data_IF_053346012499
#
_entry.id   IF_053346012499
#
_cell.length_a   1.000
_cell.length_b   1.000
_cell.length_c   1.000
_cell.angle_alpha   90.00
_cell.angle_beta   90.00
_cell.angle_gamma   90.00
#
_symmetry.space_group_name_H-M   'P 1'
#
loop_
_entity.id
_entity.type
_entity.pdbx_description
1 polymer ?
#
# COMPACT_ATOMS: atom_id res chain seq x y z
N UNK A 1 22.03 5.75 -14.21
CA UNK A 1 20.43 6.05 -14.92
C UNK A 1 20.08 5.19 -15.54
N UNK A 2 19.05 4.66 -14.60
CA UNK A 2 17.93 4.24 -15.56
C UNK A 2 17.46 5.06 -17.00
N UNK A 3 17.39 4.69 -18.24
CA UNK A 3 16.53 6.25 -19.10
C UNK A 3 15.42 5.11 -19.22
N UNK A 4 14.58 6.31 -18.64
CA UNK A 4 13.56 5.88 -19.18
C UNK A 4 13.25 6.73 -20.59
N UNK A 5 13.02 5.99 -21.83
CA UNK A 5 13.30 6.05 -23.24
C UNK A 5 12.41 7.42 -23.54
N UNK A 6 10.88 7.77 -22.50
CA UNK A 6 10.48 8.81 -22.80
C UNK A 6 10.64 10.18 -21.67
N UNK A 7 10.96 10.82 -21.90
CA UNK A 7 11.28 12.33 -20.94
C UNK A 7 9.60 12.21 -20.01
N UNK A 8 9.42 11.93 -19.03
CA UNK A 8 8.63 12.46 -17.88
C UNK A 8 8.48 13.66 -17.51
N UNK A 9 7.81 14.86 -17.46
CA UNK A 9 6.86 16.12 -18.09
C UNK A 9 5.90 15.96 -16.45
N UNK A 10 6.96 17.43 -15.83
CA UNK A 10 5.82 17.98 -14.87
C UNK A 10 4.10 17.97 -15.27
N UNK A 11 3.63 17.82 -14.11
CA UNK A 11 2.29 18.03 -14.59
C UNK A 11 1.71 19.73 -14.56
N UNK A 12 1.08 19.84 -14.99
CA UNK A 12 0.62 21.70 -15.35
C UNK A 12 0.12 21.56 -14.20
N UNK A 13 0.13 22.89 -13.64
CA UNK A 13 -0.31 23.89 -12.35
C UNK A 13 -2.08 23.12 -11.64
N UNK A 14 -2.63 23.14 -12.79
CA UNK A 14 -4.66 22.48 -12.49
C UNK A 14 -4.39 21.45 -12.61
N UNK A 15 -3.52 20.41 -12.78
CA UNK A 15 -3.37 19.05 -13.29
C UNK A 15 -3.51 18.40 -11.78
N UNK A 16 -4.64 17.12 -11.36
CA UNK A 16 -4.78 16.26 -11.05
C UNK A 16 -3.92 15.12 -11.23
N UNK A 17 -3.16 14.12 -10.54
CA UNK A 17 -1.99 13.37 -10.98
C UNK A 17 -2.17 12.16 -10.30
N UNK A 18 -2.71 10.76 -10.59
CA UNK A 18 -2.33 9.49 -10.38
C UNK A 18 -1.69 9.00 -11.08
N UNK A 19 -0.04 7.84 -10.02
CA UNK A 19 0.64 7.56 -11.20
C UNK A 19 0.97 6.12 -10.35
N UNK A 20 0.56 4.98 -10.58
CA UNK A 20 1.08 3.83 -10.46
C UNK A 20 2.53 3.15 -10.85
N UNK A 21 3.30 2.90 -10.19
CA UNK A 21 4.67 2.80 -10.20
C UNK A 21 4.91 1.01 -9.29
N UNK A 22 4.90 0.13 -10.82
CA UNK A 22 5.46 -1.61 -10.26
C UNK A 22 6.76 -1.36 -10.21
N UNK A 23 7.52 -2.27 -9.47
CA UNK A 23 8.93 -2.65 -9.30
C UNK A 23 9.17 -3.63 -10.01
N UNK A 24 10.59 -3.30 -10.45
CA UNK A 24 11.18 -4.45 -11.71
C UNK A 24 10.89 -5.81 -11.27
N UNK A 25 11.15 -6.93 -12.47
CA UNK A 25 10.51 -8.39 -12.40
C UNK A 25 9.02 -8.27 -11.55
N UNK A 26 8.04 -7.75 -12.01
CA UNK A 26 6.79 -7.70 -11.09
C UNK A 26 7.27 -7.78 -9.77
N UNK A 27 7.82 -7.46 -8.66
CA UNK A 27 7.85 -6.89 -7.26
C UNK A 27 7.28 -6.09 -6.91
N UNK A 28 6.85 -5.24 -6.43
CA UNK A 28 6.56 -3.72 -5.93
C UNK A 28 5.65 -3.31 -6.04
N UNK A 29 5.04 -2.34 -5.37
CA UNK A 29 4.00 -1.35 -5.53
C UNK A 29 3.97 0.09 -5.07
N UNK A 30 4.06 1.21 -5.49
CA UNK A 30 3.57 2.33 -5.02
C UNK A 30 2.95 3.37 -5.77
N UNK A 31 1.68 4.40 -5.11
CA UNK A 31 1.00 4.83 -6.16
C UNK A 31 1.51 6.29 -5.52
N UNK A 32 2.02 7.54 -6.51
CA UNK A 32 2.10 9.24 -5.96
C UNK A 32 1.05 10.07 -6.67
N UNK A 33 0.34 10.72 -6.11
CA UNK A 33 -1.18 11.59 -5.91
C UNK A 33 -0.62 13.04 -6.24
N UNK A 34 -0.67 13.59 -6.96
CA UNK A 34 -0.84 14.96 -6.83
C UNK A 34 -2.46 15.22 -6.73
N UNK A 35 -2.39 15.99 -5.65
CA UNK A 35 -4.06 16.48 -5.17
C UNK A 35 -4.71 17.86 -5.33
N UNK A 36 -3.43 18.81 -5.93
CA UNK A 36 -3.48 20.33 -6.15
C UNK A 36 -2.42 21.09 -4.68
N UNK A 37 -2.91 22.24 -5.45
CA UNK A 37 -1.69 23.38 -4.19
C UNK A 37 0.02 22.82 -4.78
N UNK A 38 0.09 21.97 -5.47
CA UNK A 38 1.10 21.58 -6.23
C UNK A 38 2.03 20.77 -4.85
N UNK A 39 0.71 19.90 -4.32
CA UNK A 39 1.15 18.99 -2.91
C UNK A 39 1.00 17.70 -3.51
N UNK A 40 1.96 16.60 -2.91
CA UNK A 40 1.95 15.20 -3.19
C UNK A 40 2.08 14.18 -2.10
N UNK A 41 1.39 13.05 -2.36
CA UNK A 41 1.27 11.93 -1.30
C UNK A 41 1.99 10.61 -1.98
N UNK A 42 2.68 9.79 -1.38
CA UNK A 42 3.44 8.96 -1.77
C UNK A 42 2.45 7.85 -0.62
N UNK A 43 1.58 6.77 -1.54
CA UNK A 43 0.77 5.93 -1.15
C UNK A 43 2.27 4.18 -1.48
N UNK A 44 2.48 4.31 -0.52
CA UNK A 44 3.86 2.69 -0.31
C UNK A 44 5.05 2.92 -0.52
N UNK A 45 5.79 2.42 -1.14
CA UNK A 45 7.19 2.26 -1.78
C UNK A 45 7.80 1.01 -1.78
N UNK A 46 8.56 0.87 -3.30
CA UNK A 46 8.78 -0.50 -4.03
C UNK A 46 10.47 0.51 -4.41
N UNK A 47 11.38 -0.67 -4.26
CA UNK A 47 12.55 -0.61 -4.85
C UNK A 47 13.06 -0.87 -6.23
N UNK A 48 13.92 -0.61 -6.90
CA UNK A 48 14.62 -1.62 -7.86
C UNK A 48 15.68 -2.11 -7.96
N UNK A 49 15.03 -3.67 -7.31
CA UNK A 49 15.57 -5.04 -7.06
C UNK A 49 17.12 -4.70 -7.60
N UNK A 50 17.91 -4.61 -8.68
CA UNK A 50 18.75 -4.52 -8.94
C UNK A 50 19.73 -3.18 -8.43
N UNK A 51 19.19 -2.30 -8.20
CA UNK A 51 20.11 -0.86 -7.71
C UNK A 51 19.80 -0.55 -6.89
N UNK A 52 18.33 -1.29 -5.81
CA UNK A 52 18.23 -0.58 -4.72
C UNK A 52 18.15 0.55 -4.73
N UNK A 53 17.13 0.94 -5.33
CA UNK A 53 16.66 2.48 -5.91
C UNK A 53 15.37 2.82 -5.71
N UNK A 54 14.76 3.50 -4.93
CA UNK A 54 13.75 3.97 -4.40
C UNK A 54 13.13 4.40 -5.63
N UNK A 55 11.80 3.62 -6.18
CA UNK A 55 11.18 4.32 -6.85
C UNK A 55 10.15 5.59 -7.13
N UNK A 56 9.42 5.51 -5.96
CA UNK A 56 8.66 6.62 -6.01
C UNK A 56 9.72 7.88 -5.72
N UNK A 57 10.73 8.21 -5.42
CA UNK A 57 11.76 9.04 -5.27
C UNK A 57 12.55 9.37 -6.53
N UNK A 58 12.62 8.53 -7.38
CA UNK A 58 13.13 8.41 -8.83
C UNK A 58 12.09 9.05 -9.45
N UNK A 59 10.92 8.65 -9.59
CA UNK A 59 9.74 9.58 -10.19
C UNK A 59 9.76 10.74 -10.02
N UNK A 60 9.92 11.00 -8.68
CA UNK A 60 9.22 12.28 -8.34
C UNK A 60 10.28 13.51 -8.85
N UNK A 61 11.24 13.06 -8.83
CA UNK A 61 12.54 13.99 -9.11
C UNK A 61 12.69 13.85 -10.42
N UNK A 62 12.38 12.77 -11.40
CA UNK A 62 12.41 13.19 -12.80
C UNK A 62 11.45 13.76 -13.55
N UNK A 63 10.11 14.02 -12.55
CA UNK A 63 8.78 15.08 -12.86
C UNK A 63 9.04 16.19 -12.15
N UNK A 64 10.42 16.78 -11.40
CA UNK A 64 11.00 17.88 -11.46
C UNK A 64 10.23 18.30 -9.41
N UNK A 65 9.84 17.73 -9.28
CA UNK A 65 9.12 17.93 -7.86
C UNK A 65 10.15 18.15 -6.96
N UNK A 66 10.01 18.92 -5.69
CA UNK A 66 10.79 18.91 -4.38
C UNK A 66 10.33 18.39 -3.64
N UNK A 67 10.74 17.26 -3.08
CA UNK A 67 10.04 16.03 -2.29
C UNK A 67 10.04 16.54 -0.77
N UNK A 68 10.72 17.62 -0.68
CA UNK A 68 10.60 18.09 1.12
C UNK A 68 9.92 19.11 1.03
N UNK A 69 9.47 19.88 0.13
CA UNK A 69 8.66 21.25 -0.36
C UNK A 69 7.03 20.40 -0.53
N UNK A 70 7.03 19.30 -1.14
CA UNK A 70 5.85 19.25 -2.10
C UNK A 70 5.03 18.02 -1.67
N UNK A 71 6.14 17.10 -1.31
CA UNK A 71 5.61 15.72 -0.13
C UNK A 71 5.14 15.71 1.03
N UNK A 72 3.47 15.69 1.51
CA UNK A 72 2.84 16.26 2.75
C UNK A 72 2.55 15.36 3.51
N UNK A 73 2.43 13.65 2.62
CA UNK A 73 1.37 12.74 3.43
C UNK A 73 2.50 11.55 2.88
N UNK A 74 3.16 10.95 3.71
CA UNK A 74 3.50 9.25 3.52
C UNK A 74 2.28 8.24 4.14
N UNK A 75 1.88 7.44 2.79
CA UNK A 75 1.03 6.65 3.28
C UNK A 75 1.27 5.15 3.75
N UNK A 76 1.24 4.44 4.32
CA UNK A 76 1.69 2.92 4.51
C UNK A 76 0.34 2.05 4.51
N UNK A 77 -0.33 1.60 3.68
CA UNK A 77 -1.33 0.99 3.49
C UNK A 77 -1.59 -0.27 4.29
N UNK A 78 -0.21 -1.11 4.55
CA UNK A 78 -0.13 -1.95 4.87
C UNK A 78 1.89 -2.14 5.03
N UNK A 79 1.97 -3.65 5.66
CA UNK A 79 3.56 -3.84 5.69
C UNK A 79 3.78 -5.05 5.33
N UNK A 80 3.19 -5.29 3.65
CA UNK A 80 4.40 -6.50 2.93
C UNK A 80 5.36 -5.76 2.27
N UNK A 81 6.44 -6.59 2.09
CA UNK A 81 7.19 -6.67 1.97
C UNK A 81 8.02 -6.10 0.52
N UNK A 82 6.57 -5.88 -0.48
CA UNK A 82 6.49 -4.99 -1.94
C UNK A 82 5.76 -3.98 -1.85
N UNK A 83 5.01 -3.85 -0.54
CA UNK A 83 4.68 -2.13 -0.68
C UNK A 83 5.51 -1.30 0.48
N UNK A 84 6.42 -2.17 1.35
CA UNK A 84 7.31 -0.79 2.15
C UNK A 84 9.05 -0.82 2.34
N UNK A 85 9.11 -1.67 1.07
CA UNK A 85 10.83 -1.46 0.21
C UNK A 85 11.20 -0.33 -0.05
N UNK A 86 12.00 0.44 0.91
CA UNK A 86 12.10 1.76 0.91
C UNK A 86 11.69 2.67 1.19
N UNK A 87 11.23 2.60 2.02
CA UNK A 87 9.74 3.37 3.18
C UNK A 87 10.84 4.17 3.55
N UNK A 88 11.64 3.50 4.24
CA UNK A 88 12.89 4.61 5.03
C UNK A 88 13.51 5.61 4.59
N UNK A 89 13.50 5.31 3.35
CA UNK A 89 14.32 6.99 2.64
C UNK A 89 13.19 7.51 2.10
N UNK A 90 12.41 6.88 1.53
CA UNK A 90 11.11 8.38 1.49
C UNK A 90 10.92 9.12 2.70
N UNK A 91 10.92 8.66 3.39
CA UNK A 91 10.89 9.64 4.64
C UNK A 91 11.59 10.22 5.37
N UNK A 92 13.16 9.76 4.83
CA UNK A 92 14.80 10.71 5.20
C UNK A 92 14.30 11.66 3.98
N UNK A 93 13.62 11.30 2.99
CA UNK A 93 14.07 12.79 1.47
C UNK A 93 12.93 13.45 1.92
N UNK A 94 12.14 13.44 3.07
CA UNK A 94 10.87 14.39 3.14
C UNK A 94 11.26 15.34 4.01
N UNK A 95 10.98 16.08 4.30
CA UNK A 95 10.75 17.10 5.40
C UNK A 95 10.18 16.61 6.99
N UNK A 96 10.36 16.91 8.35
CA UNK A 96 10.23 16.45 8.92
C UNK A 96 8.32 17.24 8.93
N UNK A 97 7.98 18.43 8.25
CA UNK A 97 6.76 18.27 8.64
C UNK A 97 5.33 17.88 7.58
N UNK A 98 6.42 16.20 7.08
CA UNK A 98 5.53 15.10 6.20
C UNK A 98 4.79 14.62 7.59
N UNK A 99 3.49 14.25 7.11
CA UNK A 99 2.52 13.20 7.64
C UNK A 99 2.82 12.05 7.26
N UNK A 100 3.00 10.71 8.44
CA UNK A 100 3.25 9.76 8.02
C UNK A 100 1.69 9.00 8.46
N UNK A 101 1.43 8.50 8.21
CA UNK A 101 -0.01 7.96 7.60
C UNK A 101 0.04 6.01 7.82
N UNK A 102 -1.01 5.58 8.57
CA UNK A 102 -0.74 4.11 8.86
C UNK A 102 -2.02 3.51 9.66
N UNK A 103 -2.32 1.75 9.13
CA UNK A 103 -3.40 1.99 9.66
C UNK A 103 -3.76 1.63 11.40
N UNK A 104 -2.84 1.34 11.82
CA UNK A 104 -2.69 1.08 13.52
C UNK A 104 -2.14 2.34 14.20
N UNK A 105 -2.87 2.33 15.24
CA UNK A 105 -2.57 3.76 16.22
C UNK A 105 -2.01 2.95 17.86
N UNK A 106 -0.94 4.26 17.74
CA UNK A 106 -0.97 4.49 19.54
C UNK A 106 -0.34 3.31 20.25
N UNK A 107 -0.30 2.89 21.10
CA UNK A 107 0.16 1.63 21.94
C UNK A 107 0.52 0.56 21.71
N UNK A 108 -0.65 -0.36 20.80
CA UNK A 108 -0.45 -1.17 19.81
C UNK A 108 0.33 -1.29 18.70
N UNK A 109 0.61 0.04 18.16
CA UNK A 109 2.01 0.49 17.40
C UNK A 109 3.37 0.36 17.74
N UNK A 110 3.51 0.66 19.49
CA UNK A 110 4.57 0.54 20.08
C UNK A 110 4.46 -1.22 20.10
N UNK A 111 3.54 -1.64 20.54
CA UNK A 111 4.01 -3.61 20.55
C UNK A 111 3.95 -4.21 19.78
N UNK A 112 3.49 -3.81 18.45
CA UNK A 112 4.00 -4.54 17.70
C UNK A 112 5.49 -3.98 16.88
N UNK A 113 6.09 -2.74 16.88
CA UNK A 113 7.31 -2.16 17.15
C UNK A 113 8.20 -3.24 17.98
N UNK A 114 7.95 -3.39 19.25
CA UNK A 114 8.65 -4.10 20.13
C UNK A 114 8.65 -5.75 19.90
N UNK A 115 7.13 -6.28 19.52
CA UNK A 115 7.20 -7.53 18.57
C UNK A 115 8.64 -8.06 17.74
N UNK A 116 8.40 -7.10 16.85
CA UNK A 116 9.25 -7.00 16.20
C UNK A 116 10.73 -7.13 16.10
N UNK A 117 10.85 -6.04 17.06
CA UNK A 117 12.27 -5.55 17.31
C UNK A 117 12.49 -7.16 18.58
N UNK A 118 12.24 -7.90 18.87
CA UNK A 118 12.30 -9.15 19.79
C UNK A 118 12.51 -9.69 19.24
N UNK A 119 12.35 -10.14 18.04
CA UNK A 119 12.28 -11.62 16.61
C UNK A 119 11.21 -12.72 17.80
N UNK A 120 10.27 -11.93 18.26
CA UNK A 120 8.87 -12.60 19.15
C UNK A 120 8.21 -13.50 17.52
N UNK A 121 8.27 -13.06 16.35
CA UNK A 121 7.58 -13.53 15.58
C UNK A 121 8.36 -13.19 14.06
N UNK A 122 8.65 -14.60 13.26
CA UNK A 122 9.03 -15.09 12.28
C UNK A 122 8.69 -14.38 11.02
N UNK A 123 8.39 -13.23 10.75
CA UNK A 123 8.09 -12.84 9.41
C UNK A 123 9.05 -12.83 8.48
N UNK A 124 9.20 -12.61 7.65
CA UNK A 124 10.35 -12.23 6.26
C UNK A 124 11.66 -11.31 6.84
N UNK A 125 12.18 -11.82 6.70
CA UNK A 125 13.88 -10.97 7.76
C UNK A 125 13.78 -9.79 6.87
N UNK A 126 13.50 -9.76 5.70
CA UNK A 126 13.21 -8.08 5.07
C UNK A 126 12.41 -6.80 5.59
N UNK A 127 10.48 -7.46 5.30
CA UNK A 127 9.84 -6.66 5.90
C UNK A 127 9.94 -6.22 7.65
N UNK A 128 10.57 -6.68 8.52
CA UNK A 128 11.00 -6.23 9.49
C UNK A 128 11.87 -5.10 9.78
N UNK A 129 12.97 -5.79 8.78
CA UNK A 129 13.93 -4.61 8.68
C UNK A 129 13.53 -3.03 8.30
N UNK A 130 12.60 -3.34 6.99
CA UNK A 130 12.22 -2.01 6.47
C UNK A 130 11.47 -1.01 7.07
N UNK A 131 10.33 -2.31 7.89
CA UNK A 131 9.42 -1.62 9.41
C UNK A 131 10.41 -0.43 10.21
N UNK A 132 10.90 -1.26 11.00
CA UNK A 132 12.12 -0.51 11.72
C UNK A 132 12.56 0.87 11.54
N UNK A 133 13.48 0.61 10.15
CA UNK A 133 14.33 1.39 9.60
C UNK A 133 13.51 2.96 9.41
N UNK A 134 12.03 2.87 8.93
CA UNK A 134 11.05 3.80 8.86
C UNK A 134 10.41 4.09 10.31
N UNK A 135 10.09 3.43 10.81
CA UNK A 135 9.81 3.73 12.01
C UNK A 135 11.09 4.83 13.12
N UNK A 136 12.15 3.99 12.92
CA UNK A 136 13.56 5.17 13.56
C UNK A 136 13.56 6.15 12.97
N UNK A 137 13.19 6.42 11.77
CA UNK A 137 13.50 7.53 10.72
C UNK A 137 12.06 8.66 11.13
N UNK A 138 11.11 8.06 11.64
CA UNK A 138 10.51 9.10 11.71
C UNK A 138 10.16 9.39 13.15
N UNK A 139 11.06 8.42 14.11
CA UNK A 139 11.93 9.36 15.21
C UNK A 139 12.46 10.09 15.40
N UNK A 140 13.73 9.95 14.78
CA UNK A 140 14.53 11.16 14.04
C UNK A 140 14.48 12.10 14.01
N UNK A 141 13.47 12.08 12.73
CA UNK A 141 13.28 13.41 12.29
C UNK A 141 11.66 13.96 13.07
N UNK A 142 10.93 13.80 14.51
CA UNK A 142 9.86 13.85 14.92
C UNK A 142 8.67 14.04 14.06
N UNK A 143 8.53 13.12 13.22
CA UNK A 143 7.83 12.94 11.73
C UNK A 143 6.32 12.78 12.50
N UNK A 144 5.28 13.34 12.56
CA UNK A 144 3.82 13.25 12.83
C UNK A 144 3.49 12.08 12.35
N UNK A 145 2.64 11.19 12.88
CA UNK A 145 2.28 9.92 12.85
C UNK A 145 0.62 10.30 13.15
N UNK A 146 -0.15 9.44 12.07
CA UNK A 146 -1.66 9.83 11.99
C UNK A 146 -2.30 8.09 11.71
N UNK A 147 -3.18 7.99 12.31
CA UNK A 147 -4.19 6.64 12.28
C UNK A 147 -4.72 6.48 11.28
N UNK A 148 -5.14 5.84 10.58
CA UNK A 148 -6.31 5.39 9.37
C UNK A 148 -7.25 4.38 9.94
N UNK A 149 -8.19 5.09 9.77
CA UNK A 149 -9.43 4.07 9.98
C UNK A 149 -10.33 4.53 9.27
N UNK A 150 -11.75 3.83 8.84
CA UNK A 150 -12.72 4.00 7.86
C UNK A 150 -13.39 5.04 7.94
N UNK A 151 -14.02 6.04 7.31
CA UNK A 151 -14.21 6.81 7.03
C UNK A 151 -13.73 8.58 7.76
N UNK A 152 -12.43 8.12 8.18
CA UNK A 152 -11.81 8.93 8.74
C UNK A 152 -11.07 9.66 7.52
N UNK A 153 -11.02 11.39 7.64
CA UNK A 153 -10.41 11.70 6.46
C UNK A 153 -8.59 11.69 7.02
N UNK A 154 -7.83 11.76 6.15
CA UNK A 154 -6.38 11.41 6.07
C UNK A 154 -5.89 13.08 5.97
N UNK A 155 -6.34 13.66 4.94
CA UNK A 155 -6.41 14.59 5.12
C UNK A 155 -7.84 15.72 4.50
N UNK A 156 -7.52 17.01 4.27
CA UNK A 156 -8.28 17.79 3.86
C UNK A 156 -8.04 19.45 3.66
N UNK A 157 -8.02 19.57 2.14
CA UNK A 157 -7.65 21.14 1.44
C UNK A 157 -8.61 21.35 1.13
N UNK A 158 -8.35 22.75 0.52
CA UNK A 158 -9.48 23.58 -0.14
C UNK A 158 -9.81 22.45 -1.92
N UNK A 159 -8.78 21.84 -2.18
CA UNK A 159 -8.72 21.25 -3.56
C UNK A 159 -9.18 20.14 -3.32
N UNK A 160 -8.69 19.24 -1.97
CA UNK A 160 -9.31 18.00 -2.39
C UNK A 160 -9.23 17.12 -1.18
N UNK A 161 -9.86 15.95 -0.77
CA UNK A 161 -10.16 15.53 0.35
C UNK A 161 -9.62 14.07 0.03
N UNK A 162 -8.78 12.98 1.09
CA UNK A 162 -8.39 12.04 1.33
C UNK A 162 -9.33 11.54 2.28
N UNK A 163 -9.54 10.52 2.11
CA UNK A 163 -10.26 9.86 3.21
C UNK A 163 -9.44 7.91 2.97
N UNK A 164 -9.40 7.27 4.47
CA UNK A 164 -9.58 5.86 4.74
C UNK A 164 -10.84 5.33 4.26
N UNK A 165 -10.38 4.72 3.41
CA UNK A 165 -11.92 3.09 3.10
C UNK A 165 -12.06 1.88 3.99
N UNK A 166 -10.77 2.09 4.34
CA UNK A 166 -10.34 0.59 5.44
C UNK A 166 -9.10 0.66 6.11
N UNK A 167 -8.44 0.40 7.19
CA UNK A 167 -9.72 -0.71 7.67
C UNK A 167 -10.96 -0.33 8.96
N UNK A 168 -11.70 -1.47 9.06
CA UNK A 168 -12.69 -0.98 10.08
C UNK A 168 -12.60 -1.17 11.64
N UNK A 169 -13.39 0.01 12.36
CA UNK A 169 -12.84 -1.02 13.41
C UNK A 169 -12.83 -2.23 14.12
N UNK A 170 -14.12 -2.74 13.48
CA UNK A 170 -14.24 -4.47 13.29
C UNK A 170 -12.50 -5.05 12.94
N UNK A 171 -12.20 -4.61 12.22
CA UNK A 171 -11.10 -5.30 11.30
C UNK A 171 -9.86 -4.97 11.91
N UNK A 172 -9.57 -4.00 12.92
CA UNK A 172 -8.79 -3.43 13.75
C UNK A 172 -8.50 -4.30 14.97
N UNK A 173 -10.13 -4.45 15.60
CA UNK A 173 -10.43 -5.67 16.57
C UNK A 173 -9.66 -6.96 16.50
N UNK A 174 -10.45 -7.55 14.99
CA UNK A 174 -10.01 -8.74 14.63
C UNK A 174 -8.54 -9.07 14.88
N UNK A 175 -8.19 -7.82 14.03
CA UNK A 175 -6.26 -8.12 14.08
C UNK A 175 -5.70 -8.46 15.14
N UNK A 176 -5.81 -7.31 16.57
CA UNK A 176 -5.40 -7.27 17.39
C UNK A 176 -5.86 -7.93 18.72
N UNK A 177 -6.87 -9.16 18.33
CA UNK A 177 -7.57 -10.53 18.79
C UNK A 177 -6.68 -11.68 18.42
N UNK A 178 -6.48 -11.47 17.28
CA UNK A 178 -5.71 -12.92 16.40
C UNK A 178 -3.61 -12.43 17.11
N UNK A 179 -3.49 -11.11 16.68
CA UNK A 179 -2.19 -10.86 17.41
C UNK A 179 -1.95 -11.36 18.42
N UNK A 180 -3.04 -11.15 19.50
CA UNK A 180 -2.66 -11.74 21.00
C UNK A 180 -2.75 -13.32 21.33
N UNK A 181 -3.30 -13.88 20.59
CA UNK A 181 -3.96 -15.16 20.32
C UNK A 181 -2.41 -16.53 20.08
N UNK A 182 -1.80 -15.52 18.55
CA UNK A 182 -0.65 -16.04 18.25
C UNK A 182 0.43 -16.02 19.35
N UNK A 183 0.59 -14.62 19.53
CA UNK A 183 1.89 -14.09 20.92
C UNK A 183 1.47 -15.49 22.27
N UNK A 184 0.33 -15.68 22.30
CA UNK A 184 -0.37 -16.39 23.57
C UNK A 184 -0.13 -17.73 23.64
N UNK A 185 -0.20 -18.21 22.10
CA UNK A 185 -0.09 -19.78 22.02
C UNK A 185 1.70 -20.56 21.61
N UNK A 186 2.59 -19.09 21.69
CA UNK A 186 4.10 -19.71 22.16
C UNK A 186 4.65 -19.79 23.26
N UNK A 187 3.87 -19.45 23.98
CA UNK A 187 4.25 -19.35 25.76
C UNK A 187 5.41 -18.39 25.87
N UNK A 188 5.89 -17.63 25.43
CA UNK A 188 6.62 -17.00 25.38
C UNK A 188 6.69 -15.51 25.88
N UNK A 189 5.05 -15.62 25.70
CA UNK A 189 4.63 -13.84 26.23
C UNK A 189 5.20 -13.53 27.83
N UNK A 190 4.53 -14.31 28.82
CA UNK A 190 4.48 -14.60 30.43
C UNK A 190 5.66 -14.18 30.58
N UNK A 191 6.73 -15.30 30.13
CA UNK A 191 8.24 -15.02 30.34
C UNK A 191 9.12 -13.62 29.89
N UNK A 192 8.30 -13.38 28.89
CA UNK A 192 8.88 -11.84 28.42
C UNK A 192 7.82 -10.66 29.13
N UNK A 193 6.78 -10.79 29.44
CA UNK A 193 6.14 -9.47 30.13
C UNK A 193 6.68 -9.72 30.91
N UNK A 194 7.61 -10.60 32.04
CA UNK A 194 8.57 -10.47 33.01
C UNK A 194 10.10 -9.99 32.40
N UNK A 195 10.45 -10.43 31.24
CA UNK A 195 11.43 -9.85 30.99
C UNK A 195 11.51 -8.18 30.54
N UNK A 196 10.70 -7.93 29.81
CA UNK A 196 10.05 -6.82 29.52
C UNK A 196 9.78 -5.82 30.73
N UNK A 197 9.51 -6.33 31.62
CA UNK A 197 9.47 -5.29 33.12
C UNK A 197 10.46 -5.77 33.78
N UNK A 198 11.28 -6.31 33.16
CA UNK A 198 12.86 -6.38 34.04
C UNK A 198 14.18 -5.88 32.74
N UNK A 199 13.79 -5.77 31.68
CA UNK A 199 14.38 -4.69 31.14
C UNK A 199 13.98 -2.97 31.30
N UNK A 200 13.17 -2.92 31.78
CA UNK A 200 12.57 -1.47 32.36
C UNK A 200 13.12 -0.42 32.58
N UNK A 201 14.35 -0.78 33.12
CA UNK A 201 14.80 0.32 34.12
C UNK A 201 16.26 0.65 33.48
N UNK A 202 16.77 0.10 32.31
CA UNK A 202 17.73 1.23 31.97
C UNK A 202 17.49 1.40 30.30
N UNK A 203 17.23 0.67 29.34
CA UNK A 203 17.48 0.38 27.74
C UNK A 203 15.95 0.81 27.50
N UNK A 204 14.39 1.23 28.45
CA UNK A 204 13.73 1.81 27.89
C UNK A 204 13.61 2.97 27.96
N UNK A 205 14.33 4.00 28.60
CA UNK A 205 14.37 5.64 28.62
C UNK A 205 14.25 6.10 27.36
N UNK A 206 14.77 5.29 26.18
CA UNK A 206 14.81 5.59 25.00
C UNK A 206 13.12 5.28 24.01
N UNK A 207 12.94 3.88 24.41
CA UNK A 207 11.58 3.28 23.68
C UNK A 207 10.22 4.49 24.15
N UNK A 208 10.23 4.98 25.36
CA UNK A 208 9.28 5.39 25.80
C UNK A 208 9.10 6.89 25.58
N UNK A 209 10.06 7.27 24.93
CA UNK A 209 10.18 8.71 24.65
C UNK A 209 10.07 9.11 23.03
N UNK A 210 9.98 7.89 22.35
CA UNK A 210 9.03 7.02 21.48
C UNK A 210 7.59 7.45 21.14
N UNK A 211 7.52 6.87 22.21
CA UNK A 211 5.93 6.99 22.43
C UNK A 211 5.62 8.20 22.91
N UNK A 212 6.22 8.40 23.48
CA UNK A 212 5.18 9.82 24.31
C UNK A 212 5.39 11.31 22.95
N UNK A 213 6.29 11.19 22.31
CA UNK A 213 6.49 12.26 21.23
C UNK A 213 5.46 11.83 19.97
N UNK A 214 5.28 10.08 19.29
CA UNK A 214 4.54 9.97 18.50
C UNK A 214 3.13 9.89 19.04
N UNK A 215 2.75 9.91 20.23
CA UNK A 215 1.11 9.65 21.16
C UNK A 215 0.97 10.68 21.24
N UNK A 216 1.54 11.74 22.04
CA UNK A 216 1.39 13.05 21.99
C UNK A 216 0.91 13.72 21.06
N UNK A 217 1.10 13.64 19.61
CA UNK A 217 0.68 13.93 18.46
C UNK A 217 -0.67 13.47 17.56
N UNK A 218 -0.87 12.44 18.20
CA UNK A 218 -2.40 11.52 18.09
C UNK A 218 -3.18 11.88 18.81
N UNK A 219 -3.05 12.00 20.04
CA UNK A 219 -4.33 12.63 21.11
C UNK A 219 -4.54 14.08 20.64
N UNK A 220 -4.86 14.72 20.09
CA UNK A 220 -5.37 16.20 19.38
C UNK A 220 -6.10 15.76 18.75
N UNK A 221 -5.66 15.15 17.81
CA UNK A 221 -6.72 15.16 16.79
C UNK A 221 -8.17 13.73 16.27
N UNK A 222 -7.89 12.86 17.36
CA UNK A 222 -8.98 11.98 17.17
C UNK A 222 -10.42 11.67 18.25
N UNK A 223 -10.12 12.52 19.36
CA UNK A 223 -11.64 12.37 19.79
C UNK A 223 -11.74 11.38 20.38
N UNK A 224 -11.05 9.97 20.21
CA UNK A 224 -11.52 8.68 20.95
C UNK A 224 -10.60 7.97 22.06
N UNK A 225 -11.76 7.86 23.28
CA UNK A 225 -11.14 7.59 24.31
C UNK A 225 -10.52 6.27 24.62
N UNK A 226 -9.80 6.26 24.42
CA UNK A 226 -8.43 4.77 24.74
C UNK A 226 -9.14 3.83 25.93
N UNK A 227 -9.83 2.86 24.95
CA UNK A 227 -10.21 1.68 25.54
C UNK A 227 -8.61 0.89 26.08
N UNK A 228 -8.21 0.81 27.34
CA UNK A 228 -7.24 0.01 27.45
C UNK A 228 -7.84 -1.64 27.49
N UNK A 229 -6.88 -2.29 27.13
CA UNK A 229 -7.06 -3.67 26.95
C UNK A 229 -7.41 -4.26 28.55
N UNK A 230 -8.42 -4.41 29.33
CA UNK A 230 -8.47 -4.50 30.75
C UNK A 230 -8.13 -6.11 31.04
N UNK A 231 -8.41 -6.38 32.02
CA UNK A 231 -7.83 -7.60 32.93
C UNK A 231 -8.88 -8.60 31.76
N UNK A 232 -10.30 -8.27 32.22
CA UNK A 232 -11.41 -9.20 31.63
C UNK A 232 -10.73 -9.21 30.22
N UNK A 233 -10.24 -8.83 28.95
CA UNK A 233 -10.37 -9.24 28.05
C UNK A 233 -8.85 -10.02 27.56
N UNK A 234 -8.13 -9.84 28.55
CA UNK A 234 -6.70 -11.04 28.64
C UNK A 234 -7.86 -12.13 29.41
N UNK A 235 -8.31 -12.34 29.90
CA UNK A 235 -9.05 -13.39 30.67
C UNK A 235 -9.70 -14.03 29.35
N UNK A 236 -10.51 -13.79 28.82
CA UNK A 236 -11.39 -13.73 27.76
C UNK A 236 -10.11 -14.32 26.56
N UNK A 237 -9.14 -13.92 26.55
CA UNK A 237 -8.43 -14.32 25.50
C UNK A 237 -7.61 -15.81 26.53
N UNK A 238 -7.43 -15.97 27.32
CA UNK A 238 -7.39 -16.82 28.15
C UNK A 238 -8.03 -18.13 28.14
N UNK A 239 -9.35 -18.15 27.74
CA UNK A 239 -10.59 -18.85 27.34
C UNK A 239 -10.83 -19.10 25.97
N UNK A 240 -10.21 -18.66 24.83
CA UNK A 240 -9.89 -19.21 23.49
C UNK A 240 -9.01 -20.07 23.34
N UNK A 241 -7.95 -20.62 24.41
CA UNK A 241 -7.09 -21.60 24.39
C UNK A 241 -7.85 -22.66 24.25
N UNK A 242 -8.78 -23.25 23.39
CA UNK A 242 -8.82 -24.70 23.12
C UNK A 242 -9.05 -24.86 21.60
N UNK A 243 -8.03 -25.52 21.36
CA UNK A 243 -7.91 -26.51 19.77
C UNK A 243 -7.88 -26.11 18.73
N UNK A 244 -7.67 -24.91 18.54
CA UNK A 244 -7.69 -24.90 16.43
C UNK A 244 -5.53 -24.02 16.56
N UNK A 245 -5.22 -24.92 15.64
CA UNK A 245 -3.91 -24.23 14.87
C UNK A 245 -4.41 -22.22 14.51
N UNK A 246 -3.89 -21.59 15.20
CA UNK A 246 -4.16 -20.04 14.42
C UNK A 246 -3.52 -19.87 13.30
N UNK A 247 -3.64 -19.49 12.77
CA UNK A 247 -3.03 -19.50 10.75
C UNK A 247 -2.47 -17.54 11.56
N UNK A 248 -1.51 -17.58 10.90
CA UNK A 248 -0.61 -15.85 11.04
C UNK A 248 -1.90 -15.02 10.50
N UNK A 249 -1.98 -13.86 10.73
CA UNK A 249 -2.74 -12.69 10.66
C UNK A 249 -2.65 -12.60 9.38
N UNK A 250 -4.30 -11.97 8.46
CA UNK A 250 -3.86 -11.82 6.92
C UNK A 250 -3.75 -10.20 7.46
N UNK A 251 -2.55 -9.84 6.79
CA UNK A 251 -2.25 -8.39 7.02
C UNK A 251 -3.11 -7.82 5.69
N UNK A 252 -3.69 -8.18 4.54
CA UNK A 252 -4.10 -7.85 3.39
C UNK A 252 -5.75 -7.45 3.60
N UNK A 253 -6.22 -8.36 5.01
CA UNK A 253 -7.69 -8.09 4.73
C UNK A 253 -7.71 -6.62 5.74
N UNK A 254 -6.44 -6.34 6.22
CA UNK A 254 -6.62 -4.84 6.95
C UNK A 254 -5.97 -3.98 6.15
N UNK A 255 -5.30 -4.02 4.53
CA UNK A 255 -4.92 -2.95 3.70
C UNK A 255 -5.60 -2.13 3.94
N UNK A 256 -5.48 -0.63 3.99
CA UNK A 256 -5.65 0.64 3.67
C UNK A 256 -6.22 0.98 2.10
N UNK A 257 -7.19 1.01 2.02
CA UNK A 257 -7.88 1.21 0.55
C UNK A 257 -8.07 2.69 1.39
N UNK A 258 -8.20 3.77 -0.09
CA UNK A 258 -8.03 5.38 -0.25
C UNK A 258 -9.13 5.85 -1.13
N UNK A 259 -9.91 7.03 -0.96
CA UNK A 259 -10.66 7.65 -1.31
C UNK A 259 -10.40 9.00 -1.74
N UNK A 260 -9.84 9.79 -2.76
CA UNK A 260 -9.37 10.98 -2.92
C UNK A 260 -10.54 11.45 -3.83
N UNK A 261 -10.91 12.78 -3.15
CA UNK A 261 -12.00 13.72 -3.91
C UNK A 261 -11.35 14.79 -3.63
N UNK A 262 -11.41 14.86 -5.57
CA UNK A 262 -11.19 16.76 -5.91
C UNK A 262 -12.12 17.52 -7.11
N UNK A 263 -12.67 18.27 -6.69
CA UNK A 263 -13.54 19.14 -7.43
C UNK A 263 -14.75 17.86 -8.00
N UNK A 264 -15.30 17.23 -7.24
CA UNK A 264 -16.15 16.06 -7.69
C UNK A 264 -15.54 15.49 -8.50
N UNK A 265 -14.28 14.81 -8.70
CA UNK A 265 -13.55 13.46 -9.07
C UNK A 265 -13.32 12.82 -7.98
N UNK A 266 -13.42 11.45 -8.23
CA UNK A 266 -12.83 10.69 -7.35
C UNK A 266 -11.95 9.36 -7.91
N UNK A 267 -11.05 8.97 -7.07
CA UNK A 267 -9.96 8.33 -7.24
C UNK A 267 -9.70 7.23 -5.88
N UNK A 268 -9.81 5.83 -6.26
CA UNK A 268 -9.49 5.07 -5.62
C UNK A 268 -8.84 3.87 -5.83
N UNK A 269 -8.05 4.15 -4.66
CA UNK A 269 -6.79 3.08 -4.45
C UNK A 269 -7.02 1.66 -3.41
N UNK A 270 -6.84 0.46 -4.12
CA UNK A 270 -7.48 -0.73 -2.98
C UNK A 270 -6.47 -1.08 -2.59
N UNK A 271 -5.13 -0.66 -2.56
CA UNK A 271 -4.34 -1.50 -1.81
C UNK A 271 -4.22 -3.09 -2.21
N UNK A 272 -3.93 -3.66 -1.10
CA UNK A 272 -4.17 -4.95 -0.98
C UNK A 272 -5.24 -5.98 -0.45
N UNK A 273 -6.08 -4.60 -0.31
CA UNK A 273 -7.67 -5.05 0.49
C UNK A 273 -8.68 -6.49 -0.40
N UNK A 274 -8.76 -7.20 0.70
CA UNK A 274 -9.58 -8.72 0.26
C UNK A 274 -11.26 -8.34 0.20
N UNK A 275 -11.70 -9.40 -0.45
CA UNK A 275 -12.89 -9.84 0.42
C UNK A 275 -13.18 -10.69 1.35
N UNK A 276 -14.09 -10.40 2.95
CA UNK A 276 -13.98 -10.78 3.59
C UNK A 276 -15.48 -11.71 3.66
N UNK A 277 -15.87 -12.65 4.75
CA UNK A 277 -16.86 -13.29 4.63
C UNK A 277 -18.03 -12.55 5.88
N UNK A 278 -17.22 -11.51 6.66
CA UNK A 278 -17.86 -10.69 7.57
C UNK A 278 -18.32 -9.59 6.59
N UNK A 279 -19.45 -9.17 6.72
CA UNK A 279 -20.00 -7.33 6.39
C UNK A 279 -19.37 -6.40 6.85
N UNK A 280 -19.07 -6.46 8.05
CA UNK A 280 -18.22 -5.26 8.25
C UNK A 280 -17.00 -5.13 7.97
N UNK A 281 -16.36 -6.01 7.49
CA UNK A 281 -14.44 -6.41 7.18
C UNK A 281 -14.33 -6.15 5.57
N UNK A 282 -13.36 -5.81 5.34
CA UNK A 282 -12.93 -5.97 3.61
C UNK A 282 -13.62 -5.83 2.67
N UNK A 283 -13.90 -5.51 1.05
CA UNK A 283 -14.58 -4.81 0.80
C UNK A 283 -16.12 -4.64 0.57
N UNK A 284 -16.52 -5.98 1.45
CA UNK A 284 -18.19 -5.64 2.42
C UNK A 284 -17.95 -4.39 2.61
N UNK A 285 -17.23 -4.36 3.63
CA UNK A 285 -17.41 -2.81 4.75
C UNK A 285 -17.62 -1.72 3.80
N UNK A 286 -16.22 -1.36 2.55
CA UNK A 286 -16.41 -0.47 2.04
C UNK A 286 -17.18 0.13 1.02
N UNK A 287 -17.73 -1.05 0.53
CA UNK A 287 -18.88 -0.77 -0.61
C UNK A 287 -20.03 -0.38 0.03
N UNK A 288 -20.16 -0.35 2.00
CA UNK A 288 -21.39 0.31 2.71
C UNK A 288 -20.93 1.30 3.28
N UNK A 289 -19.79 1.71 3.36
CA UNK A 289 -19.39 2.38 4.22
C UNK A 289 -19.74 4.29 3.59
N UNK A 290 -19.68 5.23 4.65
CA UNK A 290 -20.41 6.27 4.95
C UNK A 290 -19.64 6.84 3.29
N UNK A 291 -18.77 6.96 3.05
CA UNK A 291 -17.64 7.78 2.55
C UNK A 291 -17.68 7.09 1.16
N UNK A 292 -18.13 6.36 0.46
CA UNK A 292 -18.67 5.78 -0.58
C UNK A 292 -19.97 6.41 -1.37
N UNK A 293 -20.77 6.49 -0.15
CA UNK A 293 -22.09 7.01 -0.78
C UNK A 293 -21.74 8.34 -1.98
N UNK A 294 -22.62 8.01 -3.17
CA UNK A 294 -22.45 8.57 -4.32
C UNK A 294 -21.09 9.30 -4.78
N UNK A 295 -20.12 8.28 -4.66
CA UNK A 295 -18.85 7.65 -5.24
C UNK A 295 -19.41 7.29 -6.19
N UNK A 296 -18.84 7.73 -7.53
CA UNK A 296 -18.41 7.05 -8.76
C UNK A 296 -17.30 7.36 -9.52
N UNK A 297 -15.81 6.58 -8.99
CA UNK A 297 -14.77 6.93 -9.68
C UNK A 297 -14.35 6.53 -10.98
N UNK A 298 -13.65 7.60 -11.60
CA UNK A 298 -12.79 7.56 -12.98
C UNK A 298 -11.28 6.93 -12.69
N UNK A 299 -10.95 6.60 -11.38
CA UNK A 299 -9.00 5.70 -11.16
C UNK A 299 -9.90 4.88 -10.41
N UNK A 300 -9.36 3.54 -11.00
CA UNK A 300 -9.42 2.52 -9.77
C UNK A 300 -7.73 1.82 -9.80
N UNK A 301 -7.24 2.20 -8.62
CA UNK A 301 -6.16 1.21 -8.57
C UNK A 301 -6.89 -0.28 -7.73
N UNK A 302 -6.70 -1.55 -8.88
CA UNK A 302 -7.32 -2.88 -8.35
C UNK A 302 -6.38 -3.07 -7.22
N UNK A 303 -7.11 -3.76 -6.29
CA UNK A 303 -6.62 -4.48 -5.30
C UNK A 303 -6.01 -5.71 -5.08
N UNK A 304 -5.11 -5.95 -4.30
CA UNK A 304 -4.08 -7.24 -4.34
C UNK A 304 -3.56 -7.82 -5.74
N UNK A 305 -2.63 -6.88 -6.37
CA UNK A 305 -2.35 -7.16 -7.73
C UNK A 305 -3.22 -7.68 -9.20
N UNK A 306 -4.76 -7.61 -8.44
CA UNK A 306 -5.70 -8.73 -9.53
C UNK A 306 -6.07 -10.03 -9.11
N UNK A 307 -5.80 -10.06 -7.45
CA UNK A 307 -5.72 -11.36 -7.34
C UNK A 307 -7.31 -11.80 -7.34
N UNK A 308 -7.85 -13.10 -7.20
CA UNK A 308 -9.22 -13.55 -6.48
C UNK A 308 -9.90 -12.90 -5.95
N UNK A 309 -9.10 -13.38 -4.62
CA UNK A 309 -9.76 -12.32 -3.56
C UNK A 309 -9.60 -10.83 -2.97
N UNK A 310 -8.99 -9.96 -3.64
CA UNK A 310 -9.30 -8.64 -4.17
C UNK A 310 -10.39 -8.04 -5.05
N UNK A 311 -11.05 -9.35 -5.62
CA UNK A 311 -12.08 -9.18 -6.49
C UNK A 311 -13.50 -8.83 -5.71
N UNK A 312 -14.20 -7.84 -5.94
CA UNK A 312 -15.77 -7.65 -5.43
C UNK A 312 -16.25 -7.14 -6.64
N UNK A 313 -17.17 -7.59 -6.96
CA UNK A 313 -17.77 -7.39 -8.15
C UNK A 313 -19.02 -6.01 -7.90
N UNK A 314 -19.74 -6.54 -6.59
CA UNK A 314 -20.50 -5.63 -6.33
C UNK A 314 -20.15 -4.09 -5.80
N UNK A 315 -18.82 -4.23 -5.30
CA UNK A 315 -18.22 -2.78 -5.45
C UNK A 315 -17.65 -1.96 -6.53
N UNK A 316 -16.96 -2.88 -7.70
CA UNK A 316 -17.10 -2.43 -9.08
C UNK A 316 -18.61 -1.57 -9.52
N UNK A 317 -19.67 -2.23 -9.76
CA UNK A 317 -20.60 -2.11 -10.10
C UNK A 317 -21.44 -0.67 -9.22
N UNK A 318 -21.57 -0.93 -8.22
CA UNK A 318 -21.86 0.17 -7.01
C UNK A 318 -21.01 1.89 -7.14
N UNK A 319 -19.63 1.78 -7.34
CA UNK A 319 -18.39 2.73 -7.08
C UNK A 319 -17.82 3.12 -8.00
N UNK A 320 -17.95 1.99 -9.10
CA UNK A 320 -16.78 2.66 -10.10
C UNK A 320 -17.32 2.72 -11.66
N UNK A 321 -16.86 3.58 -12.64
CA UNK A 321 -17.35 3.84 -13.55
C UNK A 321 -16.94 2.69 -14.65
N UNK A 322 -17.82 2.43 -15.38
CA UNK A 322 -17.22 1.25 -16.84
C UNK A 322 -16.34 2.03 -17.76
N UNK A 323 -16.45 3.30 -17.72
CA UNK A 323 -14.87 4.27 -18.36
C UNK A 323 -14.04 4.86 -17.35
N UNK A 324 -14.04 3.71 -16.08
CA UNK A 324 -12.70 4.77 -15.39
C UNK A 324 -11.75 4.10 -15.67
N UNK A 325 -10.24 4.16 -15.23
CA UNK A 325 -8.98 3.65 -15.69
C UNK A 325 -8.71 2.91 -14.41
N UNK A 326 -8.72 1.84 -14.98
CA UNK A 326 -8.10 0.69 -13.94
C UNK A 326 -6.66 0.43 -14.31
N UNK A 327 -5.87 0.50 -13.11
CA UNK A 327 -4.52 -0.22 -12.77
C UNK A 327 -4.14 -0.83 -11.90
N UNK A 328 -3.24 -2.08 -12.12
CA UNK A 328 -2.76 -2.47 -11.53
C UNK A 328 -0.96 -3.15 -11.70
N UNK A 329 -0.50 -3.43 -10.63
CA UNK A 329 1.02 -3.70 -10.90
C UNK A 329 0.82 -5.50 -10.60
N UNK A 330 1.45 -5.69 -11.28
CA UNK A 330 2.47 -7.62 -11.52
C UNK A 330 2.67 -7.18 -10.22
N UNK A 331 2.66 -8.82 -9.57
CA UNK A 331 3.29 -9.25 -8.74
C UNK A 331 3.71 -11.06 -9.01
N UNK A 332 4.59 -11.47 -8.32
CA UNK A 332 5.27 -12.72 -8.46
C UNK A 332 6.15 -12.84 -7.79
N UNK A 333 6.11 -14.33 -6.61
CA UNK A 333 6.44 -14.67 -5.78
C UNK A 333 6.78 -16.17 -5.94
N UNK A 334 8.05 -16.83 -6.36
CA UNK A 334 8.17 -17.82 -7.03
C UNK A 334 7.05 -18.66 -7.82
N UNK A 335 6.32 -19.17 -7.46
CA UNK A 335 5.52 -19.73 -8.70
C UNK A 335 3.99 -18.96 -8.90
N UNK A 336 3.85 -18.32 -8.02
CA UNK A 336 2.18 -17.55 -7.64
C UNK A 336 2.88 -16.59 -8.70
N UNK A 337 1.90 -15.82 -9.11
CA UNK A 337 1.72 -14.80 -10.12
C UNK A 337 0.44 -14.08 -9.78
N UNK A 338 0.55 -12.39 -10.02
CA UNK A 338 -0.73 -12.01 -10.44
C UNK A 338 -0.41 -10.83 -11.49
N UNK A 339 -1.49 -10.52 -12.13
CA UNK A 339 -3.13 -10.82 -11.75
C UNK A 339 -3.71 -12.32 -12.40
N UNK A 340 -4.23 -13.27 -11.48
CA UNK A 340 -4.91 -14.01 -12.02
C UNK A 340 -5.92 -13.89 -13.51
N UNK A 341 -5.45 -14.97 -14.38
CA UNK A 341 -6.00 -14.91 -16.13
C UNK A 341 -7.61 -14.59 -15.68
N UNK A 342 -8.39 -15.25 -15.09
CA UNK A 342 -9.93 -15.23 -14.78
C UNK A 342 -10.14 -14.00 -13.87
N UNK A 343 -9.32 -12.98 -13.16
CA UNK A 343 -9.81 -12.17 -12.27
C UNK A 343 -9.40 -10.88 -13.47
N UNK A 344 -8.31 -10.94 -14.14
CA UNK A 344 -7.58 -9.80 -14.77
C UNK A 344 -8.91 -10.00 -16.11
N UNK A 345 -9.60 -10.90 -16.87
CA UNK A 345 -10.54 -10.92 -17.88
C UNK A 345 -12.08 -10.06 -17.09
N UNK A 346 -12.32 -10.72 -16.35
CA UNK A 346 -13.25 -10.22 -15.49
C UNK A 346 -13.30 -8.10 -15.24
N UNK A 347 -11.73 -7.71 -14.71
CA UNK A 347 -12.06 -6.54 -14.96
C UNK A 347 -11.74 -5.83 -16.36
N UNK A 348 -11.04 -6.84 -17.13
CA UNK A 348 -11.08 -6.17 -19.08
C UNK A 348 -12.56 -6.26 -19.21
N UNK A 349 -13.59 -7.32 -19.16
CA UNK A 349 -14.78 -7.18 -19.48
C UNK A 349 -15.35 -5.82 -19.12
N UNK A 350 -15.11 -5.13 -17.51
CA UNK A 350 -16.35 -4.33 -16.90
C UNK A 350 -15.16 -2.87 -17.12
N UNK A 351 -13.98 -2.69 -17.42
CA UNK A 351 -13.20 -1.86 -17.32
C UNK A 351 -13.13 -0.95 -18.84
N UNK A 352 -13.44 -0.23 -19.44
CA UNK A 352 -12.65 0.22 -21.02
C UNK A 352 -11.08 0.47 -20.88
N UNK A 353 -10.96 0.87 -19.74
CA UNK A 353 -9.13 1.21 -19.92
C UNK A 353 -8.60 0.75 -19.17
N UNK A 354 -7.78 -0.54 -19.00
CA UNK A 354 -6.85 -1.03 -18.18
C UNK A 354 -5.72 -0.73 -18.24
N UNK A 355 -4.89 -0.97 -17.66
CA UNK A 355 -3.25 -1.04 -17.34
C UNK A 355 -2.40 -1.77 -16.60
N UNK A 356 -1.55 -2.40 -16.93
CA UNK A 356 -0.51 -2.81 -16.17
C UNK A 356 1.02 -2.69 -15.97
N UNK A 357 1.62 -2.26 -14.56
CA UNK A 357 2.85 -2.05 -15.25
C UNK A 357 3.99 -3.15 -15.24
N UNK A 358 3.19 -4.34 -15.35
CA UNK A 358 4.30 -5.15 -16.11
C UNK A 358 3.59 -6.21 -17.09
N UNK A 359 3.67 -6.73 -18.23
CA UNK A 359 3.11 -7.99 -19.05
C UNK A 359 3.64 -9.56 -18.14
N UNK A 360 2.60 -9.79 -17.20
CA UNK A 360 2.80 -11.77 -16.39
C UNK A 360 3.59 -12.29 -16.96
N UNK A 361 3.30 -12.44 -18.82
CA UNK A 361 3.55 -13.55 -19.60
C UNK A 361 5.26 -13.49 -19.92
N UNK A 362 5.58 -12.28 -19.61
CA UNK A 362 7.03 -12.17 -19.75
C UNK A 362 7.55 -12.99 -18.82
N UNK A 363 7.17 -12.69 -17.28
CA UNK A 363 8.14 -12.89 -16.12
C UNK A 363 7.96 -14.71 -15.86
N UNK A 364 7.13 -15.21 -16.46
CA UNK A 364 6.52 -16.80 -16.00
C UNK A 364 7.48 -17.37 -16.89
N UNK A 365 8.47 -17.18 -16.72
CA UNK A 365 9.96 -18.19 -17.43
C UNK A 365 9.25 -19.45 -17.90
N UNK A 366 8.72 -19.39 -19.24
CA UNK A 366 8.41 -20.36 -20.45
C UNK A 366 9.63 -19.60 -21.19
N UNK A 367 10.05 -18.70 -20.98
CA UNK A 367 11.52 -18.45 -21.57
C UNK A 367 12.84 -19.09 -20.89
N UNK A 368 12.92 -19.43 -20.12
CA UNK A 368 14.43 -20.00 -19.10
C UNK A 368 15.08 -21.31 -19.92
N UNK A 369 14.67 -21.60 -21.06
CA UNK A 369 15.36 -22.61 -21.65
C UNK A 369 16.37 -21.89 -22.52
N UNK A 370 18.07 -22.45 -22.29
CA UNK A 370 18.95 -22.05 -22.54
C UNK A 370 19.13 -21.81 -24.27
N UNK A 371 18.34 -22.06 -24.65
CA UNK A 371 17.86 -22.32 -26.42
C UNK A 371 17.09 -20.74 -26.79
N UNK A 372 16.66 -20.62 -25.48
CA UNK A 372 15.75 -19.44 -25.84
C UNK A 372 16.34 -17.90 -25.94
N UNK A 373 17.28 -18.22 -24.58
CA UNK A 373 17.91 -16.92 -24.37
C UNK A 373 19.16 -16.69 -25.51
N UNK A 374 19.63 -17.73 -26.30
CA UNK A 374 20.91 -17.48 -27.58
C UNK A 374 19.97 -16.79 -28.77
N UNK A 375 18.85 -17.35 -28.90
CA UNK A 375 18.27 -17.07 -29.49
C UNK A 375 17.40 -15.72 -29.42
N UNK A 376 17.55 -14.84 -28.42
CA UNK A 376 16.69 -13.84 -28.44
C UNK A 376 18.44 -12.80 -28.05
N UNK A 377 19.50 -13.04 -27.82
CA UNK A 377 20.61 -12.39 -27.58
C UNK A 377 21.26 -12.10 -28.52
N UNK A 378 21.27 -12.59 -29.81
CA UNK A 378 20.96 -12.58 -31.43
C UNK A 378 20.40 -11.85 -31.72
N UNK A 379 18.94 -11.51 -32.05
CA UNK A 379 17.46 -10.43 -32.07
C UNK A 379 17.09 -9.47 -31.33
N UNK A 380 17.50 -9.02 -30.43
CA UNK A 380 17.45 -7.78 -29.43
C UNK A 380 18.41 -7.51 -28.79
N UNK A 381 18.84 -6.46 -28.59
CA UNK A 381 19.26 -5.77 -27.59
C UNK A 381 18.30 -5.20 -26.47
N UNK A 382 16.53 -5.82 -26.92
CA UNK A 382 15.99 -5.33 -26.01
C UNK A 382 15.27 -6.24 -24.09
N UNK A 383 15.37 -7.46 -24.19
CA UNK A 383 15.55 -8.69 -23.69
C UNK A 383 15.68 -8.60 -22.29
N UNK A 384 16.96 -8.37 -22.10
CA UNK A 384 17.48 -8.39 -20.85
C UNK A 384 17.08 -6.39 -20.23
N UNK A 385 16.43 -5.37 -20.91
CA UNK A 385 16.04 -4.14 -20.45
C UNK A 385 14.76 -4.71 -19.79
N UNK A 386 13.97 -5.40 -20.31
CA UNK A 386 12.72 -5.41 -20.07
C UNK A 386 12.38 -6.23 -18.82
N UNK A 387 13.31 -7.22 -18.49
CA UNK A 387 13.64 -7.95 -17.12
C UNK A 387 13.88 -6.57 -16.02
N UNK A 388 14.05 -5.48 -16.40
CA UNK A 388 15.10 -4.45 -15.70
C UNK A 388 14.48 -3.42 -15.19
N UNK A 389 13.25 -2.65 -16.48
CA UNK A 389 12.48 -1.99 -16.35
C UNK A 389 11.34 -2.23 -15.24
N UNK A 390 11.15 -1.05 -14.47
CA UNK A 390 9.74 -0.57 -13.68
C UNK A 390 8.73 -0.31 -14.97
N UNK A 391 7.86 -0.20 -14.56
CA UNK A 391 6.35 0.39 -14.87
C UNK A 391 5.69 1.34 -14.12
N UNK A 392 5.66 2.46 -15.44
CA UNK A 392 4.41 3.54 -14.72
C UNK A 392 3.28 3.28 -15.55
N UNK A 393 2.43 4.01 -14.81
CA UNK A 393 0.97 3.93 -15.29
C UNK A 393 0.90 5.70 -14.71
N UNK A 394 1.07 6.49 -15.31
CA UNK A 394 0.45 8.04 -14.92
C UNK A 394 -0.68 8.13 -15.60
N UNK A 395 -1.37 8.87 -14.76
CA UNK A 395 -3.01 9.32 -15.22
C UNK A 395 -3.26 10.85 -14.62
N UNK A 396 -3.43 11.59 -15.73
CA UNK A 396 -3.78 13.43 -15.65
C UNK A 396 -4.87 13.48 -15.68
N UNK A 397 -5.73 14.80 -15.10
CA UNK A 397 -6.77 14.99 -15.31
C UNK A 397 -6.50 16.55 -15.63
N UNK A 398 -7.26 17.65 -16.13
CA UNK A 398 -6.99 18.53 -16.26
C UNK A 398 -8.65 19.74 -14.91
N UNK A 399 -8.11 19.58 -13.99
CA UNK A 399 -9.04 20.13 -12.89
C UNK A 399 -10.24 21.37 -13.20
N UNK A 400 -9.98 22.00 -14.42
CA UNK A 400 -11.06 22.97 -14.84
C UNK A 400 -11.76 22.78 -16.25
N UNK A 401 -11.37 21.65 -16.86
CA UNK A 401 -11.91 20.85 -18.15
C UNK A 401 -13.52 20.55 -17.83
N UNK A 402 -13.60 20.62 -16.55
CA UNK A 402 -15.53 20.00 -16.59
C UNK A 402 -15.52 18.58 -16.80
N UNK A 403 -14.99 18.22 -17.35
CA UNK A 403 -15.17 16.83 -17.80
C UNK A 403 -13.97 15.92 -16.91
N UNK A 404 -14.70 14.73 -16.80
CA UNK A 404 -13.60 13.37 -16.21
C UNK A 404 -12.78 12.76 -17.16
N UNK A 405 -12.00 13.84 -17.97
CA UNK A 405 -11.43 12.28 -19.08
C UNK A 405 -9.78 12.70 -18.64
N UNK A 406 -9.77 11.32 -18.02
CA UNK A 406 -8.15 11.01 -17.93
C UNK A 406 -7.35 10.84 -18.95
N UNK A 407 -6.56 11.46 -18.96
CA UNK A 407 -5.32 11.12 -19.95
C UNK A 407 -4.31 10.02 -19.34
N UNK A 408 -4.12 8.69 -19.41
CA UNK A 408 -3.03 8.11 -19.15
C UNK A 408 -1.83 7.95 -20.23
N UNK A 409 -0.76 7.95 -19.87
CA UNK A 409 0.44 7.28 -20.47
C UNK A 409 1.07 6.32 -19.69
N UNK A 410 1.98 5.35 -20.42
CA UNK A 410 2.69 4.05 -20.14
C UNK A 410 3.66 4.39 -20.32
N UNK A 411 4.97 4.09 -19.33
CA UNK A 411 6.56 4.02 -19.26
C UNK A 411 7.29 2.44 -18.85
N UNK A 412 8.12 2.38 -19.70
CA UNK A 412 8.90 1.40 -19.40
C UNK A 412 8.13 0.06 -19.17
N UNK A 413 8.42 -0.72 -18.27
CA UNK A 413 7.67 -1.86 -18.82
C UNK A 413 5.90 -2.03 -19.11
N UNK A 414 5.21 -1.08 -18.50
CA UNK A 414 3.82 -0.70 -18.11
C UNK A 414 3.35 -0.77 -19.82
N UNK A 415 1.72 -1.73 -19.49
CA UNK A 415 1.20 -2.02 -20.92
C UNK A 415 -0.32 -1.73 -20.81
N UNK A 416 -0.93 -1.22 -21.68
CA UNK A 416 -2.41 -1.49 -21.79
C UNK A 416 -2.76 -3.11 -21.76
N UNK A 417 -3.66 -3.59 -20.69
CA UNK A 417 -4.25 -4.97 -20.72
C UNK A 417 -5.12 -5.14 -22.31
N UNK A 418 -4.82 -5.92 -23.16
CA UNK A 418 -5.28 -6.66 -23.66
C UNK A 418 -5.84 -7.76 -24.33
N UNK A 419 -7.18 -7.95 -24.70
CA UNK A 419 -7.64 -9.47 -24.90
C UNK A 419 -6.12 -10.86 -25.12
N UNK A 420 -5.44 -10.13 -25.99
CA UNK A 420 -3.93 -10.93 -26.40
C UNK A 420 -3.04 -10.98 -25.30
N UNK A 421 -3.06 -9.97 -24.52
CA UNK A 421 -1.83 -10.35 -23.60
C UNK A 421 -2.79 -11.06 -22.15
N UNK A 422 -4.09 -11.16 -22.32
CA UNK A 422 -4.98 -12.02 -21.24
C UNK A 422 -4.88 -13.21 -21.83
N UNK A 423 -4.50 -13.64 -23.14
CA UNK A 423 -5.00 -15.04 -23.94
C UNK A 423 -3.67 -15.77 -23.29
N UNK A 424 -2.17 -14.71 -23.12
CA UNK A 424 -0.93 -15.33 -23.46
C UNK A 424 -1.04 -15.79 -22.04
N UNK A 425 -1.34 -15.12 -20.90
CA UNK A 425 -1.17 -15.72 -19.83
C UNK A 425 -2.09 -17.22 -19.47
N UNK A 426 -0.68 -18.16 -18.99
CA UNK A 426 -0.85 -19.35 -18.55
C UNK A 426 -2.28 -19.90 -17.66
#
# INVERSE_FOLDING_TARGET
>A
MVGIAAKLQAPNKDELEVTLIGGSSGYGESVVVRYGNNEWAIVDSCVDVINQTCLPIVYLKEVGVNIKEQVKYVICTHWHDDHIQGLHKVLDECSSDVVFCVAIASEKLKFLYEIERSNLYEPDRGVRKELIMAMDKVKEKGIRVIRLLQDLPVFQTDECVCKALSPSQKELELFFEELAYAVSEQGQVLEQKEKLSALSTDEIEDADEISEVVFASIETESGINEDELTEEDLADLEKLKGNEKVSKPNINDRSVALLFTAKGHHIVLGADLEVSSDSECGWQSVNDCSSMKGVNAGIFKIAHHGSNTGYYELFLRNHIKPTATGKLTTWIKGKKVRPEKDTLSKYHQYLSKLFITTDPSYLTGKFTTPDYRNVMEETTESIVDIKNQFGIVQSRLDLNSGTDDWTTKVYGSAKVVTQELINRMA
#
